data_IF_660818462593
#
_entry.id   IF_660818462593
#
_cell.length_a   1.000
_cell.length_b   1.000
_cell.length_c   1.000
_cell.angle_alpha   90.00
_cell.angle_beta   90.00
_cell.angle_gamma   90.00
#
_symmetry.space_group_name_H-M   'P 1'
#
loop_
_entity.id
_entity.type
_entity.pdbx_description
1 polymer ?
#
# COMPACT_ATOMS: atom_id res chain seq x y z
N UNK A 1 -10.72 2.62 -37.54
CA UNK A 1 -11.53 3.82 -36.77
C UNK A 1 -9.90 4.64 -37.13
N UNK A 2 -10.07 5.63 -37.77
CA UNK A 2 -8.29 6.58 -37.36
C UNK A 2 -8.26 7.08 -35.67
N UNK A 3 -7.34 6.97 -34.65
CA UNK A 3 -7.15 7.11 -34.24
C UNK A 3 -7.60 8.55 -33.44
N UNK A 4 -8.09 8.54 -32.73
CA UNK A 4 -8.48 10.40 -32.12
C UNK A 4 -7.30 10.75 -31.79
N UNK A 5 -7.21 11.86 -32.54
CA UNK A 5 -6.06 12.57 -31.83
C UNK A 5 -6.38 13.82 -30.77
N UNK A 6 -5.73 13.76 -29.29
CA UNK A 6 -6.03 14.46 -28.39
C UNK A 6 -4.45 15.53 -28.19
N UNK A 7 -5.12 16.61 -27.84
CA UNK A 7 -3.22 17.76 -27.09
C UNK A 7 -3.66 18.05 -25.84
N UNK A 8 -2.62 17.43 -24.76
CA UNK A 8 -3.05 17.13 -23.54
C UNK A 8 -1.64 18.24 -23.12
N UNK A 9 -1.33 18.96 -22.24
CA UNK A 9 -0.11 19.49 -21.64
C UNK A 9 -0.29 19.41 -20.27
N UNK A 10 1.00 18.39 -20.35
CA UNK A 10 1.44 18.16 -19.01
C UNK A 10 2.25 18.71 -18.57
N UNK A 11 2.37 19.52 -16.95
CA UNK A 11 2.37 20.66 -16.18
C UNK A 11 3.44 20.48 -15.50
N UNK A 12 3.98 19.24 -15.24
CA UNK A 12 4.78 18.68 -14.25
C UNK A 12 6.23 18.90 -14.03
N UNK A 13 6.69 18.78 -13.08
CA UNK A 13 8.44 19.47 -13.22
C UNK A 13 9.11 17.87 -14.19
N UNK A 14 9.58 18.68 -15.22
CA UNK A 14 10.25 17.31 -15.68
C UNK A 14 10.71 16.51 -15.48
N UNK A 15 11.82 16.76 -14.28
CA UNK A 15 12.79 15.51 -13.20
C UNK A 15 11.74 14.41 -13.26
N UNK A 16 10.49 14.92 -13.26
CA UNK A 16 9.12 13.79 -12.43
C UNK A 16 8.70 13.32 -13.67
N UNK A 17 8.93 13.40 -14.81
CA UNK A 17 8.02 13.08 -16.28
C UNK A 17 8.99 12.17 -16.99
N UNK A 18 8.33 10.87 -17.20
CA UNK A 18 9.80 10.00 -17.85
C UNK A 18 8.34 9.55 -18.89
N UNK A 19 8.69 10.34 -20.14
CA UNK A 19 7.56 9.96 -21.40
C UNK A 19 8.70 9.30 -22.66
N UNK A 20 8.31 8.19 -23.30
CA UNK A 20 8.41 8.01 -24.31
C UNK A 20 7.53 7.78 -25.42
N UNK A 21 8.34 7.76 -26.66
CA UNK A 21 7.32 6.97 -27.50
C UNK A 21 6.67 5.84 -27.41
N UNK A 22 5.50 5.47 -27.95
CA UNK A 22 4.34 4.60 -27.35
C UNK A 22 4.28 3.89 -26.39
N UNK A 23 4.69 4.99 -24.62
CA UNK A 23 4.30 4.79 -23.71
C UNK A 23 2.76 4.42 -23.61
N UNK A 24 2.14 3.92 -22.84
CA UNK A 24 0.80 3.76 -22.69
C UNK A 24 0.58 4.28 -21.38
N UNK A 25 -0.36 5.27 -21.13
CA UNK A 25 -0.60 6.45 -20.37
C UNK A 25 -2.20 6.39 -20.05
N UNK A 26 -2.60 6.56 -19.07
CA UNK A 26 -3.68 7.37 -18.51
C UNK A 26 -4.01 8.89 -18.11
N UNK A 27 -4.83 9.66 -18.37
CA UNK A 27 -5.00 10.91 -18.38
C UNK A 27 -6.31 11.31 -18.03
N UNK A 28 -6.28 11.56 -16.85
CA UNK A 28 -7.02 12.06 -15.59
C UNK A 28 -6.80 13.75 -16.12
N UNK A 29 -7.59 14.43 -17.22
CA UNK A 29 -7.27 16.12 -17.30
C UNK A 29 -8.41 16.87 -17.66
N UNK A 30 -8.45 17.89 -17.20
CA UNK A 30 -9.62 19.35 -17.46
C UNK A 30 -9.23 19.92 -18.59
N UNK A 31 -10.40 20.36 -19.21
CA UNK A 31 -10.23 21.98 -20.09
C UNK A 31 -10.59 23.04 -19.24
N UNK A 32 -9.23 23.79 -19.60
CA UNK A 32 -8.91 25.31 -19.20
C UNK A 32 -10.39 26.16 -18.66
N UNK A 33 -10.89 25.96 -20.34
CA UNK A 33 -11.96 26.65 -20.47
C UNK A 33 -13.01 25.66 -21.39
N UNK A 34 -14.46 25.95 -21.45
CA UNK A 34 -15.25 24.98 -22.12
C UNK A 34 -14.59 25.02 -24.03
N UNK A 35 -14.07 26.23 -24.10
CA UNK A 35 -13.81 26.55 -25.98
C UNK A 35 -12.10 26.46 -25.64
N UNK A 36 -11.27 25.79 -24.97
CA UNK A 36 -10.08 25.28 -25.15
C UNK A 36 -9.94 23.86 -26.18
N UNK A 37 -8.83 24.13 -27.08
CA UNK A 37 -8.36 23.19 -28.09
C UNK A 37 -7.45 21.84 -26.66
N UNK A 38 -7.48 22.46 -26.26
CA UNK A 38 -6.51 21.25 -25.39
C UNK A 38 -6.84 21.20 -23.95
N UNK A 39 -6.50 19.72 -23.42
CA UNK A 39 -6.64 19.06 -21.75
C UNK A 39 -5.31 19.60 -20.95
N UNK A 40 -5.48 19.98 -19.68
CA UNK A 40 -4.38 20.29 -18.78
C UNK A 40 -4.70 19.28 -18.25
N UNK A 41 -3.23 18.71 -17.30
CA UNK A 41 -2.92 18.11 -16.10
C UNK A 41 -1.77 18.97 -15.32
N UNK A 42 -2.16 19.85 -14.30
CA UNK A 42 -1.07 20.90 -13.70
C UNK A 42 -1.12 19.86 -12.06
N UNK A 43 0.03 21.16 -11.54
CA UNK A 43 -0.16 20.79 -9.67
C UNK A 43 -1.76 20.88 -9.51
N UNK A 44 -2.69 21.26 -9.49
CA UNK A 44 -3.69 21.46 -9.28
C UNK A 44 -4.81 20.62 -9.35
N UNK A 45 -4.85 20.02 -10.78
CA UNK A 45 -5.56 19.85 -11.77
C UNK A 45 -5.05 18.12 -12.61
N UNK A 46 -6.00 17.78 -12.47
CA UNK A 46 -6.15 16.12 -13.34
C UNK A 46 -4.90 14.89 -12.25
N UNK A 47 -4.61 14.35 -12.99
CA UNK A 47 -3.54 13.11 -12.70
C UNK A 47 -3.15 12.48 -14.45
N UNK A 48 -1.82 12.05 -14.31
CA UNK A 48 -1.24 11.36 -15.28
C UNK A 48 -0.04 10.10 -14.78
N UNK A 49 -0.75 9.37 -15.49
CA UNK A 49 0.26 8.04 -14.88
C UNK A 49 0.62 7.41 -16.23
N UNK A 50 1.61 6.86 -15.53
CA UNK A 50 2.25 6.22 -16.40
C UNK A 50 2.63 4.63 -16.61
N UNK A 51 1.72 3.93 -17.60
CA UNK A 51 1.71 2.43 -17.50
C UNK A 51 0.77 1.72 -16.36
N UNK A 52 -0.38 2.00 -17.25
CA UNK A 52 -1.81 2.22 -16.46
C UNK A 52 -2.10 0.93 -15.72
N UNK A 53 -1.50 -0.22 -17.02
CA UNK A 53 -1.84 -2.07 -16.42
C UNK A 53 -0.91 -2.29 -15.63
N UNK A 54 0.30 -1.56 -14.97
CA UNK A 54 0.96 -2.37 -14.13
C UNK A 54 0.49 -1.59 -12.91
N UNK A 55 -0.64 -2.33 -12.00
CA UNK A 55 -0.91 -2.35 -11.22
C UNK A 55 -0.13 -2.39 -9.68
N UNK A 56 0.55 -1.00 -8.93
CA UNK A 56 0.73 -0.69 -7.82
C UNK A 56 0.19 -1.38 -6.64
N UNK A 57 0.39 -1.85 -5.71
CA UNK A 57 -0.39 -2.06 -4.52
C UNK A 57 -0.29 -0.75 -3.69
N UNK A 58 -1.86 -0.32 -3.35
CA UNK A 58 -1.50 1.07 -2.01
C UNK A 58 -0.40 0.50 -1.33
N UNK A 59 -0.44 0.33 -0.65
CA UNK A 59 0.80 -0.65 0.31
C UNK A 59 1.90 -0.47 -0.53
N UNK A 60 2.12 -0.54 -1.40
CA UNK A 60 3.69 -0.84 -1.76
C UNK A 60 3.90 1.03 -2.44
N UNK A 61 3.25 1.67 -2.78
CA UNK A 61 3.17 2.98 -3.21
C UNK A 61 3.28 3.71 -1.40
N UNK A 62 2.89 3.90 -0.67
CA UNK A 62 2.94 4.69 0.30
C UNK A 62 4.20 3.77 1.41
N UNK A 63 4.48 2.56 1.57
CA UNK A 63 6.03 1.92 1.65
C UNK A 63 7.04 2.52 1.16
N UNK A 64 6.85 3.43 -0.06
CA UNK A 64 7.71 3.78 -0.62
C UNK A 64 8.33 5.41 -0.58
N UNK A 65 7.20 6.01 0.41
CA UNK A 65 7.38 7.53 0.53
C UNK A 65 9.17 7.57 1.70
N UNK A 66 9.13 6.76 2.75
CA UNK A 66 10.21 6.89 3.46
C UNK A 66 11.35 6.62 2.59
N UNK A 67 11.41 5.11 2.11
CA UNK A 67 12.37 4.39 1.32
C UNK A 67 12.00 4.01 -0.39
N UNK A 68 12.19 4.66 -1.72
CA UNK A 68 11.85 4.25 -2.47
C UNK A 68 12.33 2.65 -3.12
N UNK A 69 13.80 2.45 -2.65
CA UNK A 69 14.09 1.19 -2.71
C UNK A 69 13.53 0.30 -1.94
N UNK A 70 12.90 0.07 -1.42
CA UNK A 70 12.47 -0.69 -0.35
C UNK A 70 11.69 -0.94 -0.90
N UNK A 71 10.47 0.08 -1.05
CA UNK A 71 9.56 -0.67 -1.72
C UNK A 71 9.17 -1.21 -3.06
N UNK A 72 9.78 -1.02 -3.82
CA UNK A 72 10.13 -1.49 -4.95
C UNK A 72 11.11 -3.36 -5.00
N UNK A 73 11.66 -3.19 -3.32
CA UNK A 73 12.32 -4.57 -2.94
C UNK A 73 11.27 -5.48 -2.74
N UNK A 74 9.62 -4.89 -1.73
CA UNK A 74 8.79 -5.36 -1.47
C UNK A 74 8.62 -6.22 -2.33
N UNK A 75 7.99 -5.39 -3.82
CA UNK A 75 6.71 -5.84 -5.01
C UNK A 75 7.98 -7.05 -5.62
N UNK A 76 9.09 -6.85 -5.68
CA UNK A 76 10.38 -7.59 -6.49
C UNK A 76 10.53 -9.02 -5.72
N UNK A 77 10.52 -9.10 -4.62
CA UNK A 77 10.98 -10.34 -3.29
C UNK A 77 9.88 -9.83 -2.41
N UNK A 78 9.24 -10.70 -3.00
CA UNK A 78 7.95 -11.08 -1.99
C UNK A 78 8.29 -11.81 -0.79
N UNK A 79 9.27 -11.55 0.08
CA UNK A 79 9.35 -12.31 1.50
C UNK A 79 8.38 -12.34 2.13
N UNK A 80 8.01 -13.35 2.25
CA UNK A 80 7.10 -13.76 3.86
C UNK A 80 7.97 -13.55 5.05
N UNK A 81 7.55 -12.07 5.46
CA UNK A 81 8.37 -11.30 6.35
C UNK A 81 8.44 -12.60 7.66
N UNK A 82 9.13 -12.85 8.43
CA UNK A 82 9.25 -14.22 9.41
C UNK A 82 7.90 -13.05 10.48
N UNK A 83 6.25 -14.33 10.39
CA UNK A 83 5.37 -13.00 10.60
C UNK A 83 5.56 -13.05 12.29
N UNK A 84 5.80 -11.84 12.78
CA UNK A 84 6.54 -11.59 14.14
C UNK A 84 4.79 -11.59 14.65
N UNK A 85 4.96 -12.09 16.33
CA UNK A 85 3.45 -12.23 17.22
C UNK A 85 2.76 -10.76 16.96
N UNK A 86 3.34 -9.76 16.89
CA UNK A 86 2.58 -8.42 16.64
C UNK A 86 1.81 -8.35 14.93
N UNK A 87 2.72 -9.23 13.90
CA UNK A 87 1.74 -8.84 12.91
C UNK A 87 0.52 -9.95 12.64
N UNK A 88 1.01 -11.38 13.39
CA UNK A 88 -0.42 -12.35 13.62
C UNK A 88 -1.62 -11.99 14.59
N UNK A 89 -1.22 -11.26 16.07
CA UNK A 89 -2.21 -10.52 16.38
C UNK A 89 -3.00 -9.13 15.76
N UNK A 90 -2.29 -8.60 15.16
CA UNK A 90 -2.72 -7.88 14.08
C UNK A 90 -4.35 -8.07 13.10
N UNK A 91 -3.34 -9.25 12.43
CA UNK A 91 -4.28 -10.31 11.56
C UNK A 91 -5.36 -10.71 12.04
N UNK A 92 -5.18 -11.40 13.46
CA UNK A 92 -6.42 -11.52 14.09
C UNK A 92 -7.22 -10.70 14.68
N UNK A 93 -6.74 -9.64 14.81
CA UNK A 93 -7.55 -8.24 15.34
C UNK A 93 -8.52 -7.79 14.60
N UNK A 94 -8.03 -7.48 13.22
CA UNK A 94 -8.80 -7.50 12.20
C UNK A 94 -10.31 -8.27 11.80
N UNK A 95 -9.98 -9.53 11.76
CA UNK A 95 -10.59 -10.68 11.37
C UNK A 95 -11.97 -10.47 12.10
N UNK A 96 -11.29 -10.56 13.75
CA UNK A 96 -12.54 -10.49 14.75
C UNK A 96 -13.08 -8.89 14.76
N UNK A 97 -13.08 -7.79 14.40
CA UNK A 97 -13.23 -6.42 14.17
C UNK A 97 -14.45 -6.77 13.05
N UNK A 98 -13.93 -6.96 12.08
CA UNK A 98 -15.02 -7.27 10.67
C UNK A 98 -16.00 -8.44 11.43
N UNK A 99 -15.34 -9.57 11.86
CA UNK A 99 -16.79 -10.23 12.04
C UNK A 99 -17.78 -9.81 13.29
N UNK A 100 -17.32 -8.94 13.79
CA UNK A 100 -18.19 -8.12 14.95
C UNK A 100 -18.63 -7.04 14.02
N UNK A 101 -18.43 -6.16 13.47
CA UNK A 101 -19.24 -4.99 12.53
C UNK A 101 -20.30 -5.86 11.85
N UNK A 102 -19.85 -6.97 11.01
CA UNK A 102 -21.46 -7.77 10.23
C UNK A 102 -22.19 -8.10 10.91
N UNK A 103 -22.14 -8.64 12.87
CA UNK A 103 -23.29 -9.03 13.07
C UNK A 103 -23.70 -7.97 14.20
N UNK A 104 -24.89 -7.75 13.89
CA UNK A 104 -25.70 -6.94 14.35
C UNK A 104 -26.19 -6.96 15.84
N UNK A 105 -25.81 -8.10 16.33
CA UNK A 105 -26.08 -8.76 17.60
C UNK A 105 -25.14 -8.40 18.51
N UNK A 106 -23.46 -8.14 18.39
CA UNK A 106 -22.39 -8.10 18.99
C UNK A 106 -22.87 -6.61 19.60
N UNK A 107 -23.50 -6.59 20.98
CA UNK A 107 -22.85 -5.57 21.89
C UNK A 107 -22.37 -5.27 23.15
N UNK A 108 -22.17 -6.15 23.32
CA UNK A 108 -21.72 -7.01 24.62
C UNK A 108 -20.31 -7.85 24.26
N UNK A 109 -19.25 -7.08 25.40
CA UNK A 109 -17.79 -7.81 25.67
C UNK A 109 -17.97 -9.09 25.14
N UNK A 110 -18.64 -9.74 25.88
CA UNK A 110 -19.29 -11.11 25.36
C UNK A 110 -19.10 -11.77 24.55
N UNK A 111 -20.09 -11.33 23.54
CA UNK A 111 -20.51 -11.26 22.58
C UNK A 111 -18.71 -11.15 21.47
N UNK A 112 -18.25 -10.25 21.34
CA UNK A 112 -16.74 -9.98 20.70
C UNK A 112 -16.16 -11.31 21.13
N UNK A 113 -15.62 -11.70 23.08
CA UNK A 113 -15.27 -12.43 23.29
C UNK A 113 -15.55 -14.20 22.82
N UNK A 114 -16.65 -13.97 22.15
CA UNK A 114 -17.20 -15.51 21.69
C UNK A 114 -16.95 -15.46 20.00
N UNK A 115 -17.12 -14.55 19.36
CA UNK A 115 -16.36 -14.02 18.13
C UNK A 115 -15.42 -14.42 18.22
N UNK A 116 -14.33 -14.08 19.10
CA UNK A 116 -12.70 -13.87 19.21
C UNK A 116 -12.79 -15.56 19.22
N UNK A 117 -13.65 -16.35 20.19
CA UNK A 117 -12.89 -17.89 20.37
C UNK A 117 -13.18 -18.48 19.43
N UNK A 118 -14.38 -18.31 18.45
CA UNK A 118 -14.64 -18.51 17.45
C UNK A 118 -13.27 -18.55 15.91
N UNK A 119 -12.64 -17.31 15.91
CA UNK A 119 -12.05 -17.09 14.98
C UNK A 119 -10.67 -17.61 15.41
N UNK A 120 -10.48 -17.55 16.69
CA UNK A 120 -8.73 -18.41 16.89
C UNK A 120 -8.97 -19.96 16.74
N UNK A 121 -9.99 -20.10 16.25
CA UNK A 121 -10.08 -21.97 16.06
C UNK A 121 -10.26 -22.01 15.08
N UNK A 122 -10.14 -21.44 13.98
CA UNK A 122 -9.93 -21.57 12.56
C UNK A 122 -9.01 -21.82 11.86
N UNK A 123 -8.38 -22.82 10.94
CA UNK A 123 -7.60 -23.31 10.42
C UNK A 123 -6.19 -22.28 10.12
N UNK A 124 -6.80 -21.12 9.54
CA UNK A 124 -5.70 -20.03 8.87
C UNK A 124 -4.78 -19.70 10.21
N UNK A 125 -5.96 -19.12 11.08
CA UNK A 125 -5.14 -18.41 12.14
C UNK A 125 -4.75 -19.67 13.31
N UNK A 126 -4.54 -20.86 13.21
CA UNK A 126 -4.06 -21.98 14.07
C UNK A 126 -2.90 -21.95 13.64
N UNK A 127 -3.12 -21.79 12.35
CA UNK A 127 -1.73 -22.01 11.23
C UNK A 127 -0.51 -21.14 11.55
N UNK A 128 -0.91 -19.66 11.41
CA UNK A 128 0.02 -18.31 12.03
C UNK A 128 0.89 -18.15 13.35
N UNK A 129 -0.72 -18.96 13.93
CA UNK A 129 0.32 -18.98 15.45
C UNK A 129 0.80 -19.96 15.81
N UNK A 130 0.82 -21.39 14.66
CA UNK A 130 2.00 -21.94 14.96
C UNK A 130 3.29 -21.33 14.16
N UNK A 131 3.39 -20.91 13.36
CA UNK A 131 4.80 -20.17 13.06
C UNK A 131 4.66 -19.52 14.02
N UNK A 132 4.47 -18.81 14.48
CA UNK A 132 5.10 -17.89 15.37
C UNK A 132 5.63 -18.60 17.44
N UNK A 133 5.03 -19.57 17.37
CA UNK A 133 5.40 -20.24 18.51
C UNK A 133 4.31 -20.16 19.79
N UNK A 134 3.43 -19.66 19.52
CA UNK A 134 2.26 -19.26 20.11
C UNK A 134 1.31 -20.07 20.28
N UNK A 135 0.93 -20.20 21.97
CA UNK A 135 -0.39 -20.92 22.04
C UNK A 135 -1.53 -19.87 22.07
N UNK A 136 -3.05 -20.53 21.99
CA UNK A 136 -4.11 -20.43 21.48
C UNK A 136 -4.64 -19.38 23.21
N UNK A 137 -4.04 -19.50 24.49
CA UNK A 137 -3.77 -18.71 25.39
C UNK A 137 -3.38 -17.52 25.33
N UNK A 138 -2.32 -17.81 25.04
CA UNK A 138 -1.22 -16.60 25.42
C UNK A 138 -1.61 -15.66 23.90
N UNK A 139 -2.22 -16.07 22.99
CA UNK A 139 -3.05 -15.24 21.70
C UNK A 139 -4.10 -14.85 22.33
N UNK A 140 -4.81 -15.32 22.92
CA UNK A 140 -6.21 -14.82 23.58
C UNK A 140 -6.03 -13.44 24.78
N UNK A 141 -5.15 -13.72 25.46
CA UNK A 141 -4.13 -12.78 26.41
C UNK A 141 -4.00 -11.50 26.08
N UNK A 142 -3.09 -11.96 24.55
CA UNK A 142 -2.67 -10.62 24.06
C UNK A 142 -3.63 -9.87 23.37
N UNK A 143 -4.73 -10.33 22.82
CA UNK A 143 -6.19 -9.74 22.14
C UNK A 143 -7.10 -8.91 23.16
N UNK A 144 -6.98 -9.60 24.19
CA UNK A 144 -8.13 -9.01 25.48
C UNK A 144 -7.82 -7.40 25.29
N UNK A 145 -7.20 -6.34 25.37
CA UNK A 145 -7.62 -5.28 25.22
C UNK A 145 -7.87 -4.95 23.89
N UNK A 146 -7.91 -5.43 22.51
CA UNK A 146 -8.49 -4.82 21.63
C UNK A 146 -9.89 -5.28 21.57
N UNK A 147 -10.00 -6.81 22.24
CA UNK A 147 -11.91 -7.05 22.53
C UNK A 147 -12.31 -5.84 23.45
N UNK A 148 -11.79 -5.39 24.07
CA UNK A 148 -12.70 -4.74 25.01
C UNK A 148 -12.42 -2.78 23.86
N UNK A 149 -11.67 -2.50 23.42
CA UNK A 149 -12.08 -1.30 22.00
C UNK A 149 -12.85 -1.72 21.19
N UNK A 150 -12.83 -2.59 20.92
CA UNK A 150 -13.96 -3.33 19.66
C UNK A 150 -15.32 -3.35 19.73
N UNK A 151 -15.31 -3.38 21.36
CA UNK A 151 -16.96 -3.51 21.88
C UNK A 151 -17.56 -1.88 22.33
N UNK A 152 -16.50 -0.92 23.02
CA UNK A 152 -16.40 0.31 22.56
C UNK A 152 -16.32 1.17 21.88
N UNK A 153 -15.75 0.94 20.61
CA UNK A 153 -15.86 1.18 19.32
C UNK A 153 -17.57 0.91 18.37
N UNK A 154 -18.02 0.06 18.65
CA UNK A 154 -18.93 -0.88 18.31
C UNK A 154 -20.43 0.11 19.27
N UNK A 155 -20.25 0.10 20.45
CA UNK A 155 -21.18 1.17 21.37
C UNK A 155 -21.47 2.60 20.90
N UNK A 156 -19.76 2.93 20.82
CA UNK A 156 -19.89 4.57 20.24
C UNK A 156 -20.67 4.73 18.62
N UNK A 157 -20.18 3.74 17.89
CA UNK A 157 -20.26 4.70 16.55
C UNK A 157 -21.54 3.69 15.79
N UNK A 158 -22.23 2.46 16.21
CA UNK A 158 -23.20 1.73 15.40
C UNK A 158 -24.13 1.83 16.43
N UNK A 159 -24.28 1.55 17.63
CA UNK A 159 -25.42 1.44 18.71
C UNK A 159 -26.13 2.32 19.42
N UNK A 160 -24.98 3.21 19.60
CA UNK A 160 -25.51 4.91 19.74
C UNK A 160 -26.03 5.75 18.90
N UNK A 161 -27.07 5.18 18.75
CA UNK A 161 -27.98 6.79 18.33
C UNK A 161 -28.34 8.26 19.03
N UNK A 162 -26.80 8.78 19.54
CA UNK A 162 -26.91 9.56 20.46
C UNK A 162 -27.62 10.92 19.64
N UNK A 163 -28.65 11.39 20.21
CA UNK A 163 -29.19 12.64 20.06
C UNK A 163 -27.65 13.22 19.65
N UNK A 164 -28.09 13.68 18.42
CA UNK A 164 -26.86 14.77 18.27
C UNK A 164 -26.81 16.50 18.82
N UNK A 165 -25.85 16.15 19.97
CA UNK A 165 -25.22 17.62 20.65
C UNK A 165 -24.04 17.88 20.36
N UNK A 166 -22.95 16.90 19.80
CA UNK A 166 -21.87 16.56 19.45
C UNK A 166 -21.57 16.40 18.28
N UNK A 167 -21.53 17.51 17.27
CA UNK A 167 -20.93 17.98 15.69
C UNK A 167 -19.71 16.96 15.23
N UNK A 168 -19.02 16.43 16.33
CA UNK A 168 -17.88 15.57 16.15
C UNK A 168 -17.89 13.77 15.91
N UNK A 169 -19.42 13.48 16.44
CA UNK A 169 -19.82 12.22 16.12
C UNK A 169 -19.57 11.67 15.15
N UNK A 170 -18.74 10.58 14.78
CA UNK A 170 -19.32 10.05 13.53
C UNK A 170 -20.35 8.39 13.83
N UNK A 171 -21.30 8.46 12.99
CA UNK A 171 -22.14 7.62 13.29
C UNK A 171 -22.48 6.84 11.89
N UNK A 172 -22.23 5.44 12.31
CA UNK A 172 -21.89 4.57 11.09
C UNK A 172 -23.57 3.79 11.15
N UNK A 173 -23.99 3.23 9.65
CA UNK A 173 -25.44 2.92 9.85
C UNK A 173 -25.11 1.40 9.41
N UNK A 174 -24.27 1.81 8.03
CA UNK A 174 -24.20 0.42 7.36
C UNK A 174 -22.78 -0.04 7.61
N UNK A 175 -22.56 -1.17 7.24
CA UNK A 175 -21.28 -2.03 6.77
C UNK A 175 -21.53 -2.43 4.87
N UNK A 176 -21.17 -1.69 4.12
CA UNK A 176 -21.15 -2.23 2.82
C UNK A 176 -20.75 -3.31 2.03
N UNK A 177 -19.50 -3.28 2.40
CA UNK A 177 -18.35 -4.70 2.28
C UNK A 177 -17.32 -5.12 3.86
N UNK A 178 -16.73 -5.60 3.18
CA UNK A 178 -15.74 -5.98 4.20
C UNK A 178 -14.58 -6.52 3.47
N UNK A 179 -13.59 -6.10 3.16
CA UNK A 179 -12.23 -6.36 2.87
C UNK A 179 -12.54 -6.28 1.44
N UNK A 180 -12.95 -5.16 0.19
CA UNK A 180 -13.41 -4.94 -0.79
C UNK A 180 -11.86 -4.64 -1.46
N UNK A 181 -11.97 -5.53 -2.46
CA UNK A 181 -10.45 -5.44 -3.44
C UNK A 181 -10.99 -4.10 -4.39
N UNK A 182 -10.30 -3.26 -5.18
CA UNK A 182 -10.52 -2.73 -5.98
C UNK A 182 -8.94 -2.51 -6.89
N UNK A 183 -9.05 -2.40 -8.30
CA UNK A 183 -8.34 -3.11 -9.26
C UNK A 183 -8.38 -0.93 -10.19
N UNK A 184 -7.73 -0.59 -10.00
CA UNK A 184 -8.15 1.19 -10.81
C UNK A 184 -7.11 1.30 -10.94
N UNK A 185 -7.33 0.70 -12.96
CA UNK A 185 -6.12 0.82 -13.77
C UNK A 185 -6.12 2.46 -14.01
N UNK A 186 -6.88 3.19 -14.20
CA UNK A 186 -6.96 4.63 -14.56
C UNK A 186 -5.87 5.36 -13.69
N UNK A 187 -5.68 4.73 -12.11
CA UNK A 187 -4.40 4.71 -11.28
C UNK A 187 -3.14 4.23 -11.61
N UNK A 188 -3.40 2.86 -12.37
CA UNK A 188 -2.82 1.77 -11.79
C UNK A 188 -2.22 1.35 -10.84
N UNK A 189 -3.57 1.66 -9.40
CA UNK A 189 -3.51 1.42 -8.25
C UNK A 189 -4.51 -0.19 -8.01
N UNK A 190 -3.74 -1.04 -7.04
CA UNK A 190 -4.50 -2.12 -6.41
C UNK A 190 -4.48 -1.94 -4.85
N UNK A 191 -5.99 -1.94 -4.01
CA UNK A 191 -5.86 -2.21 -3.09
C UNK A 191 -7.25 -2.57 -2.28
N UNK A 192 -7.42 -3.20 -1.46
CA UNK A 192 -8.06 -3.90 -0.45
C UNK A 192 -8.19 -3.33 1.17
N UNK A 193 -9.34 -2.68 0.60
CA UNK A 193 -9.92 -1.62 2.05
C UNK A 193 -10.91 -2.81 3.02
N UNK A 194 -10.16 -2.23 4.22
CA UNK A 194 -11.01 -2.98 5.16
C UNK A 194 -12.36 -3.32 5.37
N UNK A 195 -13.13 -2.32 5.38
CA UNK A 195 -14.46 -2.12 5.42
C UNK A 195 -14.87 -0.82 4.56
N UNK A 196 -16.03 -1.07 3.87
CA UNK A 196 -16.30 0.20 3.39
C UNK A 196 -17.87 0.13 3.94
N UNK A 197 -18.02 1.13 4.35
CA UNK A 197 -19.42 1.85 5.23
C UNK A 197 -20.06 3.41 5.11
N UNK A 198 -20.95 3.01 5.26
CA UNK A 198 -22.24 4.16 5.30
C UNK A 198 -22.34 5.07 6.52
N UNK A 199 -22.14 6.29 6.39
CA UNK A 199 -22.08 6.91 7.74
C UNK A 199 -22.87 8.21 7.21
N UNK A 200 -23.94 8.25 8.82
CA UNK A 200 -24.51 9.17 8.40
C UNK A 200 -24.25 10.75 8.55
N UNK A 201 -24.43 11.89 7.57
CA UNK A 201 -24.23 13.11 7.57
C UNK A 201 -25.39 13.71 8.10
N UNK A 202 -25.81 13.67 8.33
CA UNK A 202 -27.43 14.24 9.01
C UNK A 202 -28.57 13.24 9.18
N UNK A 203 -28.50 13.48 10.41
CA UNK A 203 -29.43 12.74 11.57
C UNK A 203 -30.66 13.06 10.72
N UNK A 204 -31.20 14.14 10.25
CA UNK A 204 -32.62 14.54 10.58
C UNK A 204 -33.01 14.68 8.75
N UNK A 205 -32.10 14.35 7.82
CA UNK A 205 -32.20 14.16 6.30
C UNK A 205 -32.15 13.02 6.22
N UNK A 206 -31.46 12.35 6.79
CA UNK A 206 -31.49 10.35 6.21
C UNK A 206 -29.85 10.61 5.48
N UNK A 207 -29.33 11.45 5.34
CA UNK A 207 -28.25 11.62 4.28
C UNK A 207 -27.28 10.60 5.05
N UNK A 208 -26.81 9.83 3.58
CA UNK A 208 -25.50 9.23 4.10
C UNK A 208 -24.30 8.79 2.83
N UNK A 209 -23.11 8.91 3.54
CA UNK A 209 -21.44 9.10 2.68
C UNK A 209 -21.70 7.54 2.87
N UNK A 210 -20.83 7.53 1.57
CA UNK A 210 -19.84 6.11 1.69
C UNK A 210 -18.20 6.71 2.10
N UNK A 211 -17.60 5.67 2.41
CA UNK A 211 -16.46 5.63 3.19
C UNK A 211 -15.66 4.69 3.20
N UNK A 212 -14.13 4.32 2.71
CA UNK A 212 -13.42 3.68 3.36
C UNK A 212 -13.20 3.59 4.59
N UNK A 213 -13.02 2.65 5.57
CA UNK A 213 -12.40 2.68 6.54
C UNK A 213 -11.31 1.72 6.43
N UNK A 214 -10.37 2.64 7.35
CA UNK A 214 -8.84 1.92 7.21
C UNK A 214 -8.61 1.44 9.02
N UNK A 215 -8.31 -0.31 9.44
CA UNK A 215 -7.84 -0.32 10.56
C UNK A 215 -6.51 -0.67 10.85
N UNK A 216 -6.24 -0.25 12.08
CA UNK A 216 -5.06 0.06 12.19
C UNK A 216 -4.87 -0.55 13.74
N UNK A 217 -3.85 -1.60 14.23
CA UNK A 217 -3.58 -2.07 15.30
C UNK A 217 -2.50 -1.76 15.92
N UNK A 218 -1.70 -0.66 15.51
CA UNK A 218 -0.68 -0.08 16.37
C UNK A 218 -1.03 1.50 17.14
N UNK A 219 0.24 1.73 17.35
CA UNK A 219 -0.14 3.61 18.19
C UNK A 219 -0.74 4.14 17.23
N UNK A 220 -1.29 5.10 17.38
CA UNK A 220 -1.93 6.31 16.89
C UNK A 220 -0.72 7.70 16.26
N UNK A 221 -0.27 7.77 14.94
CA UNK A 221 0.61 8.18 14.48
C UNK A 221 -0.11 9.04 13.25
N UNK A 222 -0.67 8.77 13.04
CA UNK A 222 -1.23 9.73 12.19
C UNK A 222 -0.05 10.10 10.81
N UNK A 223 0.67 8.56 10.42
CA UNK A 223 1.54 9.16 9.49
C UNK A 223 1.43 9.15 8.22
N UNK A 224 2.45 9.40 7.58
CA UNK A 224 1.64 9.45 5.98
C UNK A 224 1.91 8.10 5.08
N UNK A 225 2.25 7.74 5.65
CA UNK A 225 1.58 6.08 4.92
C UNK A 225 0.07 5.89 5.29
N UNK A 226 -0.26 5.82 6.51
CA UNK A 226 -1.78 5.52 7.12
C UNK A 226 -2.26 6.62 6.26
N UNK A 227 -2.25 8.32 6.12
CA UNK A 227 -3.02 9.19 5.72
C UNK A 227 -3.08 8.88 3.97
N UNK A 228 -1.99 8.29 3.31
CA UNK A 228 -1.82 8.20 2.12
C UNK A 228 -2.29 7.14 1.49
N UNK A 229 -2.12 5.52 2.35
CA UNK A 229 -3.19 4.90 1.92
C UNK A 229 -4.92 5.10 1.96
N UNK A 230 -5.16 5.59 2.78
CA UNK A 230 -6.64 6.06 3.10
C UNK A 230 -6.77 7.32 1.50
N UNK A 231 -6.01 7.83 1.45
CA UNK A 231 -6.22 9.02 0.20
C UNK A 231 -5.94 8.25 -0.90
N UNK A 232 -5.55 6.88 -0.83
CA UNK A 232 -5.54 6.20 -2.87
C UNK A 232 -6.82 5.04 -2.28
N UNK A 233 -7.30 4.69 -1.52
CA UNK A 233 -9.03 4.37 -1.07
C UNK A 233 -9.33 5.61 -1.90
N UNK A 234 -9.50 5.95 -1.04
CA UNK A 234 -10.64 7.60 -1.30
C UNK A 234 -10.25 7.89 -3.28
N UNK A 235 -9.13 7.56 -3.90
CA UNK A 235 -9.57 7.65 -5.28
C UNK A 235 -9.72 7.11 -6.01
N UNK A 236 -9.03 5.81 -5.57
CA UNK A 236 -9.64 4.52 -6.03
C UNK A 236 -11.42 4.37 -6.19
N UNK A 237 -12.39 4.60 -5.42
CA UNK A 237 -13.24 4.44 -5.19
C UNK A 237 -14.02 5.39 -5.60
N UNK A 238 -13.49 6.75 -5.78
CA UNK A 238 -14.26 8.08 -6.89
C UNK A 238 -14.04 7.19 -8.51
N UNK A 239 -13.08 6.56 -8.70
CA UNK A 239 -12.98 6.41 -10.05
C UNK A 239 -13.90 4.99 -10.48
N UNK A 240 -14.28 4.29 -9.16
CA UNK A 240 -15.13 3.21 -9.83
C UNK A 240 -16.72 3.18 -9.58
N UNK A 241 -17.01 4.77 -9.46
CA UNK A 241 -18.21 5.13 -9.31
C UNK A 241 -19.09 5.76 -7.69
N UNK A 242 -18.29 5.24 -6.86
CA UNK A 242 -18.19 5.65 -5.53
C UNK A 242 -18.50 7.07 -5.40
N UNK A 243 -19.28 7.90 -4.43
CA UNK A 243 -18.90 8.95 -4.28
C UNK A 243 -18.76 9.43 -2.35
N UNK A 244 -17.32 9.64 -2.69
CA UNK A 244 -16.31 9.36 -1.73
C UNK A 244 -15.27 11.24 -0.93
N UNK A 245 -16.09 11.78 -0.11
CA UNK A 245 -15.52 12.86 0.14
C UNK A 245 -14.23 12.74 1.24
N UNK A 246 -14.66 11.81 1.83
CA UNK A 246 -13.65 11.43 3.28
C UNK A 246 -13.17 9.96 3.51
N UNK A 247 -12.68 9.67 4.54
CA UNK A 247 -12.19 8.21 4.75
C UNK A 247 -12.05 8.21 6.35
N UNK A 248 -12.76 7.10 6.81
CA UNK A 248 -12.28 6.89 8.13
C UNK A 248 -10.75 6.16 8.61
N UNK A 249 -10.24 6.78 9.92
CA UNK A 249 -9.17 6.25 9.95
C UNK A 249 -9.26 5.55 11.56
N UNK A 250 -9.13 4.51 11.62
CA UNK A 250 -9.42 3.73 13.40
C UNK A 250 -7.93 3.04 13.41
N UNK A 251 -7.45 3.60 14.67
CA UNK A 251 -6.75 3.04 15.60
C UNK A 251 -7.02 2.89 16.43
N UNK A 252 -7.29 0.74 16.48
CA UNK A 252 -8.21 0.35 17.84
C UNK A 252 -7.15 0.06 18.67
N UNK A 253 -6.41 0.95 18.87
CA UNK A 253 -5.56 0.01 20.59
C UNK A 253 -5.76 1.74 21.36
N UNK A 254 -6.32 2.31 20.38
CA UNK A 254 -6.26 3.20 21.26
C UNK A 254 -7.89 4.04 21.36
N UNK A 255 -9.11 3.28 20.41
CA UNK A 255 -10.07 3.48 20.36
C UNK A 255 -10.16 4.89 19.76
N UNK A 256 -9.15 5.15 18.85
CA UNK A 256 -9.10 6.44 18.29
C UNK A 256 -9.93 6.35 16.70
N UNK A 257 -11.08 7.08 16.51
CA UNK A 257 -11.36 6.95 15.53
C UNK A 257 -11.63 8.38 14.77
N UNK A 258 -11.08 8.27 13.35
CA UNK A 258 -11.10 9.70 12.81
C UNK A 258 -11.36 10.12 11.87
N UNK A 259 -12.18 11.31 11.09
CA UNK A 259 -12.59 11.45 9.61
C UNK A 259 -11.16 12.31 8.89
N UNK A 260 -11.32 11.71 7.91
CA UNK A 260 -9.53 12.14 7.12
C UNK A 260 -10.04 12.96 5.74
N UNK A 261 -10.04 13.51 5.27
CA UNK A 261 -10.09 14.23 3.97
C UNK A 261 -8.94 14.43 3.41
N UNK A 262 -8.63 13.99 2.44
CA UNK A 262 -6.99 13.56 1.56
C UNK A 262 -7.05 15.00 0.42
N UNK A 263 -6.33 15.97 1.06
CA UNK A 263 -6.06 16.83 0.08
C UNK A 263 -5.14 16.46 -1.11
N UNK A 264 -5.61 17.67 -2.28
CA UNK A 264 -4.73 17.19 -3.37
C UNK A 264 -3.28 17.09 -3.55
N UNK A 265 -2.86 17.78 -2.73
CA UNK A 265 -1.51 17.56 -2.75
C UNK A 265 -0.63 16.41 -2.28
N UNK A 266 -1.58 15.98 -1.40
CA UNK A 266 -0.97 14.14 -1.27
C UNK A 266 -1.55 13.23 -2.45
N UNK A 267 -2.82 13.73 -2.48
CA UNK A 267 -3.57 12.62 -4.32
C UNK A 267 -2.03 12.48 -4.94
N UNK A 268 -1.62 14.27 -5.48
CA UNK A 268 -0.88 13.99 -6.90
C UNK A 268 0.41 13.60 -6.40
N UNK A 269 1.42 14.16 -5.01
CA UNK A 269 2.21 13.15 -4.95
C UNK A 269 2.40 11.91 -4.64
N UNK A 270 1.45 11.03 -4.39
CA UNK A 270 1.09 9.69 -4.59
C UNK A 270 1.03 9.31 -5.90
N UNK A 271 0.22 10.02 -6.66
CA UNK A 271 0.52 9.33 -8.10
C UNK A 271 1.77 9.59 -8.86
N UNK A 272 2.77 10.64 -8.36
CA UNK A 272 3.73 10.54 -8.80
C UNK A 272 4.67 9.62 -8.19
N UNK A 273 4.66 9.08 -6.92
CA UNK A 273 5.42 7.90 -6.42
C UNK A 273 5.19 6.93 -6.94
N UNK A 274 3.72 6.58 -7.05
CA UNK A 274 3.45 5.00 -7.55
C UNK A 274 4.42 5.45 -9.54
N UNK A 275 4.17 6.30 -10.23
CA UNK A 275 4.88 6.44 -11.28
C UNK A 275 6.25 5.80 -10.74
N UNK A 276 7.03 6.49 -9.97
CA UNK A 276 8.24 6.16 -9.75
C UNK A 276 8.38 5.03 -9.49
N UNK A 277 7.29 4.31 -8.51
CA UNK A 277 7.21 2.66 -8.41
C UNK A 277 7.39 2.19 -9.18
N UNK A 278 6.38 2.24 -10.55
CA UNK A 278 5.80 1.28 -11.98
C UNK A 278 7.44 1.43 -12.41
N UNK A 279 7.49 2.55 -12.60
CA UNK A 279 9.15 2.67 -13.52
C UNK A 279 10.12 1.82 -13.12
N UNK A 280 10.48 1.68 -12.16
CA UNK A 280 11.48 0.95 -11.11
C UNK A 280 11.09 -0.65 -11.49
N UNK A 281 10.15 -0.87 -11.31
CA UNK A 281 9.80 -2.33 -11.05
C UNK A 281 9.75 -2.91 -13.01
N UNK A 282 9.79 -1.86 -13.90
CA UNK A 282 9.57 -2.21 -15.57
C UNK A 282 11.04 -1.90 -15.75
N UNK A 283 12.08 -1.55 -15.51
CA UNK A 283 13.25 -1.45 -15.26
C UNK A 283 14.42 -1.86 -14.36
N UNK A 284 14.44 -3.01 -13.38
CA UNK A 284 14.89 -2.76 -12.58
C UNK A 284 16.03 -3.61 -12.94
N UNK A 285 16.10 -4.06 -13.93
CA UNK A 285 17.37 -5.38 -14.47
C UNK A 285 17.48 -4.07 -16.06
N UNK A 286 18.87 -4.07 -16.78
CA UNK A 286 18.98 -3.95 -17.87
C UNK A 286 20.31 -5.16 -18.18
N UNK A 287 20.05 -5.08 -19.79
CA UNK A 287 21.11 -5.65 -20.32
C UNK A 287 22.52 -5.22 -19.84
N UNK A 288 23.65 -6.05 -19.75
CA UNK A 288 24.76 -6.01 -19.53
C UNK A 288 26.00 -5.19 -20.56
N UNK A 289 25.53 -4.41 -21.15
CA UNK A 289 26.18 -4.17 -22.77
C UNK A 289 27.83 -4.12 -22.78
N UNK A 290 28.20 -4.60 -21.54
CA UNK A 290 29.87 -4.80 -20.90
C UNK A 290 30.27 -6.27 -21.97
N UNK A 291 29.38 -6.98 -21.29
CA UNK A 291 29.48 -8.47 -21.91
C UNK A 291 29.01 -8.90 -23.29
N UNK A 292 30.07 -9.83 -23.74
CA UNK A 292 30.07 -9.90 -25.73
C UNK A 292 28.15 -9.98 -25.80
N UNK A 293 28.96 -9.37 -26.97
CA UNK A 293 27.48 -9.87 -28.08
C UNK A 293 26.28 -11.19 -27.72
N UNK A 294 25.57 -11.46 -27.08
CA UNK A 294 24.87 -12.80 -27.15
C UNK A 294 24.91 -12.93 -25.31
N UNK A 295 25.32 -12.36 -24.70
CA UNK A 295 24.99 -12.96 -23.65
C UNK A 295 23.59 -12.20 -22.59
N UNK A 296 23.22 -13.10 -21.72
CA UNK A 296 21.93 -12.83 -21.75
C UNK A 296 22.15 -12.01 -19.98
N UNK A 297 23.38 -11.57 -19.77
CA UNK A 297 23.71 -11.05 -18.37
C UNK A 297 22.63 -9.53 -18.20
N UNK A 298 22.31 -9.99 -16.92
CA UNK A 298 21.43 -8.71 -16.40
C UNK A 298 22.24 -7.41 -15.20
N UNK A 299 22.06 -6.58 -15.55
CA UNK A 299 22.73 -5.57 -14.21
C UNK A 299 21.70 -4.73 -13.55
N UNK A 300 21.64 -5.16 -12.26
CA UNK A 300 20.14 -4.39 -11.63
C UNK A 300 20.28 -2.71 -11.50
N UNK A 301 19.20 -2.19 -11.67
CA UNK A 301 18.75 -0.44 -11.77
C UNK A 301 17.59 -0.23 -10.81
N UNK A 302 18.15 -0.05 -9.23
CA UNK A 302 17.53 -0.03 -8.51
C UNK A 302 17.41 1.50 -7.87
N UNK A 303 16.46 1.80 -7.71
CA UNK A 303 16.90 3.33 -6.72
C UNK A 303 17.77 3.44 -5.68
N UNK A 304 18.88 4.93 -5.65
CA UNK A 304 19.43 4.26 -4.26
C UNK A 304 18.85 4.51 -3.08
N UNK A 305 19.69 3.92 -2.16
CA UNK A 305 19.25 3.70 -0.77
C UNK A 305 19.39 4.51 0.31
N UNK A 306 18.36 4.79 1.43
CA UNK A 306 17.94 6.19 1.96
C UNK A 306 19.80 6.32 2.84
N UNK A 307 20.26 6.96 3.27
CA UNK A 307 20.92 7.86 3.61
C UNK A 307 20.55 7.96 4.91
N UNK A 308 20.10 6.89 5.79
CA UNK A 308 19.65 6.53 7.23
C UNK A 308 19.99 5.28 7.96
N UNK A 309 20.96 5.33 8.66
CA UNK A 309 21.60 4.25 9.28
C UNK A 309 20.83 3.31 10.05
N UNK A 310 19.71 4.04 10.85
CA UNK A 310 18.73 3.51 12.03
C UNK A 310 17.80 2.51 11.10
N UNK A 311 17.62 3.32 10.07
CA UNK A 311 16.53 2.41 9.35
C UNK A 311 16.53 1.36 8.60
N UNK A 312 18.10 1.49 7.84
CA UNK A 312 18.26 0.98 6.70
C UNK A 312 18.44 -0.41 7.84
N UNK A 313 18.95 -0.68 9.52
CA UNK A 313 19.56 -1.37 9.79
C UNK A 313 18.04 -2.20 10.10
N UNK A 314 17.26 -1.71 10.17
CA UNK A 314 16.16 -2.48 10.85
C UNK A 314 15.21 -2.77 9.65
N UNK A 315 15.65 -2.84 8.27
CA UNK A 315 14.63 -2.77 7.50
C UNK A 315 14.83 -4.87 7.08
N UNK A 316 13.96 -4.72 6.57
CA UNK A 316 13.48 -6.74 6.67
C UNK A 316 14.30 -7.06 5.29
N UNK A 317 14.79 -5.88 4.06
CA UNK A 317 14.84 -6.06 2.88
C UNK A 317 16.61 -5.88 2.94
N UNK A 318 17.10 -5.81 3.99
CA UNK A 318 18.63 -5.14 4.26
C UNK A 318 19.86 -6.23 3.50
N UNK A 319 19.54 -7.37 3.58
CA UNK A 319 20.13 -8.68 2.99
C UNK A 319 20.28 -8.42 1.49
N UNK A 320 19.50 -8.68 0.68
CA UNK A 320 19.05 -8.00 -0.59
C UNK A 320 19.27 -6.93 -1.44
N UNK A 321 18.72 -5.99 -0.49
CA UNK A 321 19.20 -4.61 -1.00
C UNK A 321 20.67 -4.22 -1.18
N UNK A 322 22.13 -4.73 -0.03
CA UNK A 322 22.66 -4.71 0.20
C UNK A 322 23.66 -5.16 -1.33
N UNK A 323 23.04 -7.19 -1.17
CA UNK A 323 23.81 -7.55 -2.13
C UNK A 323 23.27 -7.00 -3.58
N UNK A 324 22.18 -6.38 -4.18
CA UNK A 324 21.80 -5.40 -5.29
C UNK A 324 23.02 -4.42 -5.36
N UNK A 325 23.25 -3.67 -4.24
CA UNK A 325 23.90 -2.83 -4.30
C UNK A 325 25.04 -2.82 -4.45
N UNK A 326 25.86 -3.92 -4.08
CA UNK A 326 27.13 -4.40 -4.20
C UNK A 326 27.29 -5.06 -5.55
N UNK A 327 26.60 -4.91 -5.95
CA UNK A 327 26.75 -5.86 -7.70
C UNK A 327 26.18 -4.01 -8.52
N UNK A 328 25.44 -3.60 -8.05
CA UNK A 328 25.30 -1.93 -9.27
C UNK A 328 26.86 -1.03 -8.72
N UNK A 329 27.16 -0.98 -7.86
CA UNK A 329 28.87 -0.33 -8.14
C UNK A 329 30.12 -0.92 -7.98
N UNK A 330 30.09 -2.63 -8.97
CA UNK A 330 31.66 -3.19 -8.57
C UNK A 330 32.00 -3.34 -7.70
N UNK A 331 31.85 -3.61 -5.98
CA UNK A 331 32.18 -3.77 -5.03
C UNK A 331 32.41 -2.31 -4.28
N UNK A 332 32.30 -1.55 -4.68
CA UNK A 332 32.35 0.11 -4.07
C UNK A 332 31.12 0.51 -3.41
N UNK A 333 31.45 0.07 -2.38
CA UNK A 333 29.98 1.03 -1.39
C UNK A 333 30.85 2.14 -0.77
N UNK A 334 30.90 3.03 -1.10
CA UNK A 334 31.39 4.39 -0.57
C UNK A 334 30.94 4.88 0.80
N UNK A 335 29.46 4.42 0.95
CA UNK A 335 28.66 5.23 1.85
C UNK A 335 29.29 4.57 3.75
N UNK A 336 30.18 5.48 4.34
CA UNK A 336 30.45 4.83 5.12
C UNK A 336 29.10 4.19 6.42
N UNK A 337 27.77 5.02 6.26
CA UNK A 337 27.12 4.49 7.33
C UNK A 337 26.80 2.94 6.70
N UNK A 338 26.39 2.61 5.57
CA UNK A 338 26.23 1.32 4.55
C UNK A 338 27.31 0.37 5.18
N UNK A 339 28.50 0.50 5.11
CA UNK A 339 29.36 -0.78 5.19
C UNK A 339 29.25 -1.46 6.65
N UNK A 340 28.70 -0.78 8.03
CA UNK A 340 28.58 -1.67 8.53
C UNK A 340 27.82 -3.10 8.35
N UNK A 341 26.91 -2.45 8.61
CA UNK A 341 25.67 -3.76 8.61
C UNK A 341 26.14 -4.72 6.92
N UNK A 342 26.87 -3.98 5.97
CA UNK A 342 26.94 -4.70 4.93
C UNK A 342 27.55 -5.99 4.83
N UNK A 343 28.44 -5.82 6.03
CA UNK A 343 29.72 -7.35 6.80
C UNK A 343 28.54 -7.57 7.64
N UNK A 344 27.36 -7.36 8.30
CA UNK A 344 26.40 -7.96 9.44
C UNK A 344 25.42 -9.00 8.67
N UNK A 345 24.52 -8.19 7.27
CA UNK A 345 23.87 -8.86 6.55
C UNK A 345 24.52 -9.73 5.38
N UNK A 346 25.62 -9.37 4.60
CA UNK A 346 26.18 -10.26 3.41
C UNK A 346 27.69 -10.59 3.96
N UNK A 347 28.36 -11.01 4.79
CA UNK A 347 29.71 -10.78 4.69
C UNK A 347 30.00 -12.53 4.81
N UNK A 348 28.87 -13.40 5.24
CA UNK A 348 28.54 -14.54 4.55
C UNK A 348 28.71 -15.11 3.13
N UNK A 349 28.28 -14.09 2.67
CA UNK A 349 28.35 -14.39 1.29
C UNK A 349 29.68 -13.78 0.18
N UNK A 350 29.90 -15.13 -0.68
CA UNK A 350 31.24 -14.68 -1.67
C UNK A 350 30.92 -14.45 -2.66
N UNK A 351 31.75 -13.80 -3.73
CA UNK A 351 31.43 -13.14 -5.03
C UNK A 351 30.74 -13.84 -5.62
N UNK A 352 30.97 -15.01 -5.86
CA UNK A 352 30.38 -16.16 -6.46
C UNK A 352 28.95 -16.64 -6.09
N UNK A 353 28.54 -16.16 -4.51
CA UNK A 353 26.93 -16.28 -4.20
C UNK A 353 26.63 -14.95 -4.91
N UNK A 354 26.93 -14.05 -4.98
CA UNK A 354 26.41 -12.56 -5.24
C UNK A 354 25.94 -12.62 -6.79
N UNK A 355 27.19 -13.69 -7.52
CA UNK A 355 27.18 -13.43 -9.01
C UNK A 355 26.02 -14.53 -9.13
N UNK A 356 25.60 -15.72 -8.85
CA UNK A 356 24.92 -16.35 -8.91
C UNK A 356 23.44 -15.94 -8.80
N UNK A 357 23.14 -15.19 -7.38
CA UNK A 357 21.74 -15.01 -7.03
C UNK A 357 21.13 -13.47 -8.54
N UNK A 358 22.24 -12.59 -9.12
CA UNK A 358 22.37 -11.45 -9.47
C UNK A 358 21.87 -12.03 -11.18
N UNK A 359 22.18 -12.93 -11.36
CA UNK A 359 22.40 -14.07 -12.90
C UNK A 359 21.05 -14.68 -13.35
N UNK A 360 20.56 -15.32 -11.89
CA UNK A 360 19.38 -16.31 -12.13
C UNK A 360 18.39 -14.85 -11.76
N UNK A 361 18.45 -13.63 -10.90
CA UNK A 361 17.40 -12.33 -10.97
C UNK A 361 16.82 -11.77 -12.45
N UNK A 362 17.93 -12.05 -13.11
CA UNK A 362 18.24 -11.59 -14.69
C UNK A 362 17.49 -12.16 -15.47
N UNK A 363 17.88 -13.65 -15.19
CA UNK A 363 17.25 -14.37 -16.07
C UNK A 363 15.59 -14.90 -15.97
N UNK A 364 14.92 -14.97 -14.53
CA UNK A 364 13.71 -14.59 -14.29
C UNK A 364 13.22 -12.96 -14.67
N UNK A 365 14.01 -12.07 -14.41
CA UNK A 365 13.65 -11.20 -15.10
C UNK A 365 13.73 -10.83 -16.53
N UNK A 366 13.90 -11.67 -17.58
CA UNK A 366 13.84 -12.05 -18.87
C UNK A 366 12.84 -12.85 -19.20
N UNK A 367 12.29 -13.68 -18.64
CA UNK A 367 11.34 -14.89 -18.82
C UNK A 367 10.11 -13.87 -18.66
N UNK A 368 9.90 -13.31 -17.13
CA UNK A 368 8.62 -12.22 -16.69
C UNK A 368 8.30 -11.18 -17.79
N UNK A 369 9.57 -11.06 -18.56
CA UNK A 369 9.04 -9.68 -19.22
C UNK A 369 9.24 -10.35 -20.89
N UNK A 370 9.26 -11.37 -21.36
CA UNK A 370 9.28 -12.00 -22.90
C UNK A 370 7.94 -11.98 -22.78
N UNK A 371 7.10 -12.40 -22.23
CA UNK A 371 5.45 -12.50 -22.43
C UNK A 371 4.52 -11.43 -22.47
N UNK A 372 5.18 -10.05 -21.87
CA UNK A 372 4.75 -8.85 -21.67
C UNK A 372 4.86 -8.42 -23.47
N UNK A 373 5.98 -9.16 -24.34
CA UNK A 373 5.85 -8.38 -25.62
C UNK A 373 5.11 -9.45 -26.93
N UNK A 374 4.56 -10.65 -26.55
CA UNK A 374 4.01 -11.57 -27.10
C UNK A 374 1.99 -10.98 -27.12
N UNK A 375 1.81 -10.32 -26.23
CA UNK A 375 0.28 -9.84 -26.15
C UNK A 375 -0.33 -8.33 -26.60
N UNK A 376 0.85 -8.32 -27.07
CA UNK A 376 0.58 -6.64 -27.75
C UNK A 376 0.33 -6.59 -29.72
#
# INVERSE_FOLDING_TARGET
MEPLKYHCKILIPKKKLFVSFFLLVSVLAMKVSPSSSHFVVNADFGFFVTDPDRLVSGTTVVGSLFCHRRGVLQELFRMSESENTQMVIGTVVHYIFQRCLLDKSCKLLTHVETIAKKVIKTKKVISSLYEVNLSTKEAFSLLGPYLKEIETFLNKHFHHRSIQTDTETIAISEVNDIEENIWCHHLGVKGRIDATVSVSSDATKKTFEIMPLELKTGRASYSFEHLGQLALYQMMMNLVGYEVNAGLLLYLKEGKCSRVTANRNIKRDLIILRNEVARSLSKWMVKDNITQKGSLAMKPTLPDPINNERACAKCPYNTVCITLLKSEREGTCSNYGLSIFAEEACGHLRTKDVDYFIQWSGLIYLETHDETVQCK
#
